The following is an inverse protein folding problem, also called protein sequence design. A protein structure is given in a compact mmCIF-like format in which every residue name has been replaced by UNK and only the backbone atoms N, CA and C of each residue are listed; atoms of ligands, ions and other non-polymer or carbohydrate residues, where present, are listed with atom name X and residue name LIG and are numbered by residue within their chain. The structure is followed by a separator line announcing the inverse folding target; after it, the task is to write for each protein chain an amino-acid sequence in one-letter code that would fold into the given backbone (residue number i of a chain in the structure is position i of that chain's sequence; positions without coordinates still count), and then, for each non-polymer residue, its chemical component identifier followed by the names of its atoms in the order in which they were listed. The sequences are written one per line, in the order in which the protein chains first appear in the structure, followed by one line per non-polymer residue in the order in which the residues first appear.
data_IF_649685922712
#
_entry.id   IF_649685922712
#
_cell.length_a   1.000
_cell.length_b   1.000
_cell.length_c   1.000
_cell.angle_alpha   90.00
_cell.angle_beta   90.00
_cell.angle_gamma   90.00
#
_symmetry.space_group_name_H-M   'P 1'
#
loop_
_entity.id
_entity.type
_entity.pdbx_description
1 polymer ?
#
# COMPACT_ATOMS: atom_id res chain seq x y z
N UNK A 1 5.22 2.08 24.00
CA UNK A 1 4.80 2.04 22.68
C UNK A 1 5.83 2.73 22.29
N UNK A 2 6.41 2.17 21.23
CA UNK A 2 7.54 3.23 20.54
C UNK A 2 7.18 4.19 19.67
N UNK A 3 7.69 5.67 20.05
CA UNK A 3 6.99 6.96 19.37
C UNK A 3 8.12 7.06 18.13
N UNK A 4 6.70 7.13 16.73
CA UNK A 4 7.22 7.03 15.61
C UNK A 4 6.83 8.46 14.93
N UNK A 5 6.57 9.86 15.97
CA UNK A 5 6.62 10.58 16.01
C UNK A 5 7.41 11.89 16.19
N UNK A 6 7.66 13.22 15.89
CA UNK A 6 8.31 13.87 15.72
C UNK A 6 8.20 15.21 17.04
N UNK A 7 8.68 15.51 17.75
CA UNK A 7 8.53 16.33 19.00
C UNK A 7 6.97 17.40 18.20
N UNK A 8 7.29 17.46 17.47
CA UNK A 8 5.70 18.64 16.78
C UNK A 8 4.98 17.55 16.44
N UNK A 9 4.77 16.42 16.76
CA UNK A 9 3.63 15.43 16.29
C UNK A 9 3.52 15.05 14.66
N UNK A 10 4.83 15.59 14.20
CA UNK A 10 4.74 15.32 12.22
C UNK A 10 5.11 13.39 12.59
N UNK A 11 5.27 12.60 11.45
CA UNK A 11 5.83 11.21 11.29
C UNK A 11 6.95 11.57 11.39
N UNK A 12 7.70 10.90 11.42
CA UNK A 12 9.15 10.84 12.03
C UNK A 12 9.56 9.63 11.14
N UNK A 13 9.86 9.78 9.89
CA UNK A 13 10.15 8.78 8.30
C UNK A 13 10.94 8.15 8.77
N UNK A 14 12.35 9.08 9.22
CA UNK A 14 14.03 8.83 9.32
C UNK A 14 14.03 7.56 10.43
N UNK A 15 12.99 7.49 11.24
CA UNK A 15 12.81 6.47 12.72
C UNK A 15 12.28 5.25 11.85
N UNK A 16 11.35 5.43 10.65
CA UNK A 16 10.79 4.58 9.89
C UNK A 16 11.83 3.15 9.07
N UNK A 17 12.21 4.57 8.38
CA UNK A 17 13.15 4.53 7.36
C UNK A 17 14.66 3.19 7.44
N UNK A 18 15.15 3.84 8.92
CA UNK A 18 16.40 3.39 9.27
C UNK A 18 16.41 2.03 9.85
N UNK A 19 15.26 1.55 10.26
CA UNK A 19 14.69 0.25 10.76
C UNK A 19 15.35 -1.04 9.76
N UNK A 20 15.80 -2.14 10.33
CA UNK A 20 16.52 -3.19 9.23
C UNK A 20 15.27 -3.84 8.49
N UNK A 21 14.33 -3.51 7.89
CA UNK A 21 13.42 -4.07 7.05
C UNK A 21 13.50 -3.26 5.50
N UNK A 22 13.78 -4.44 4.44
CA UNK A 22 13.40 -3.45 3.16
C UNK A 22 12.47 -3.38 3.05
N UNK A 23 11.24 -3.87 3.38
CA UNK A 23 9.90 -3.73 3.35
C UNK A 23 9.12 -3.16 4.10
N UNK A 24 8.78 -1.59 3.79
CA UNK A 24 7.80 -0.54 4.58
C UNK A 24 6.43 -0.59 3.90
N UNK A 25 5.47 -0.71 4.80
CA UNK A 25 4.05 -0.38 4.53
C UNK A 25 3.31 0.60 5.10
N UNK A 26 3.42 2.06 5.11
CA UNK A 26 2.78 2.78 5.65
C UNK A 26 1.72 3.49 5.13
N UNK A 27 0.31 3.12 6.13
CA UNK A 27 -0.87 3.58 6.16
C UNK A 27 -1.58 4.35 7.36
N UNK A 28 -2.19 5.33 6.71
CA UNK A 28 -3.01 5.83 7.62
C UNK A 28 -2.91 7.72 7.08
N UNK A 29 -4.20 8.31 8.31
CA UNK A 29 -4.38 9.69 8.06
C UNK A 29 -3.45 10.54 7.60
N UNK A 30 -4.31 11.53 6.60
CA UNK A 30 -3.90 12.36 5.51
C UNK A 30 -3.36 13.09 6.20
N UNK A 31 -1.94 13.88 5.32
CA UNK A 31 -0.72 15.46 5.85
C UNK A 31 -0.67 14.94 7.24
N UNK A 32 -0.27 14.30 7.22
CA UNK A 32 0.78 13.46 8.86
C UNK A 32 2.35 13.36 8.29
N UNK A 33 2.59 13.92 7.16
CA UNK A 33 4.07 14.21 6.90
C UNK A 33 4.53 12.65 6.31
N UNK A 34 3.88 12.06 5.70
CA UNK A 34 4.34 10.73 5.18
C UNK A 34 5.32 10.92 3.75
N UNK A 35 4.62 11.53 2.68
CA UNK A 35 5.37 11.89 1.78
C UNK A 35 6.39 12.60 1.59
N UNK A 36 5.77 13.74 2.51
CA UNK A 36 6.97 14.84 2.22
C UNK A 36 8.19 14.03 3.44
N UNK A 37 8.22 13.49 4.73
CA UNK A 37 9.24 12.74 5.46
C UNK A 37 9.96 12.20 4.60
N UNK A 38 9.54 11.06 3.83
CA UNK A 38 10.06 10.02 2.50
C UNK A 38 11.10 10.85 1.67
N UNK A 39 10.49 12.19 1.14
CA UNK A 39 11.29 12.46 -0.48
C UNK A 39 12.55 13.38 0.82
N UNK A 40 11.83 14.25 1.91
CA UNK A 40 13.20 14.64 2.51
C UNK A 40 14.27 13.99 2.58
N UNK A 41 13.90 12.86 3.49
CA UNK A 41 14.66 11.90 3.73
C UNK A 41 15.51 11.42 2.61
N UNK A 42 15.60 10.99 1.80
CA UNK A 42 16.11 10.57 0.54
C UNK A 42 17.18 11.63 -0.38
N UNK A 43 16.40 12.78 -0.08
CA UNK A 43 17.13 14.19 -0.55
C UNK A 43 18.49 14.55 0.25
N UNK A 44 17.70 14.64 1.73
CA UNK A 44 19.06 15.19 2.50
C UNK A 44 19.99 14.19 2.75
N UNK A 45 19.95 12.94 2.75
CA UNK A 45 20.49 11.58 2.94
C UNK A 45 21.52 10.97 1.56
N UNK A 46 21.00 12.38 0.24
CA UNK A 46 21.35 11.72 -1.22
C UNK A 46 21.14 10.32 -1.32
N UNK A 47 20.40 9.92 -0.90
CA UNK A 47 20.21 8.10 -1.20
C UNK A 47 19.40 8.00 -2.75
N UNK A 48 20.32 7.44 -3.86
CA UNK A 48 19.40 7.30 -5.12
C UNK A 48 18.22 7.21 -5.02
N UNK A 49 17.00 7.38 -5.77
CA UNK A 49 15.78 6.79 -5.44
C UNK A 49 14.80 6.42 -6.31
N UNK A 50 13.76 5.71 -6.37
CA UNK A 50 12.72 6.05 -7.75
C UNK A 50 11.23 6.75 -6.83
N UNK A 51 10.70 7.53 -7.03
CA UNK A 51 9.22 8.00 -6.80
C UNK A 51 8.60 6.79 -7.84
N UNK A 52 8.23 5.96 -7.01
CA UNK A 52 6.99 5.00 -8.10
C UNK A 52 5.70 5.51 -7.59
N UNK A 53 5.03 5.91 -8.65
CA UNK A 53 3.59 6.07 -8.57
C UNK A 53 2.54 5.13 -9.57
N UNK A 54 1.03 5.20 -8.86
CA UNK A 54 0.23 4.12 -9.76
C UNK A 54 0.54 4.25 -11.32
N UNK A 55 -0.18 5.31 -11.82
CA UNK A 55 -0.49 5.55 -13.08
C UNK A 55 0.18 6.41 -13.86
N UNK A 56 0.32 6.42 -15.33
CA UNK A 56 1.33 7.67 -15.99
C UNK A 56 0.89 8.93 -15.78
N UNK A 57 -0.82 8.80 -16.09
CA UNK A 57 -1.30 10.45 -15.85
C UNK A 57 -0.96 10.80 -14.43
N UNK A 58 -0.40 9.95 -13.08
CA UNK A 58 0.08 10.85 -12.00
C UNK A 58 0.84 11.50 -12.11
N UNK A 59 1.81 10.69 -12.58
CA UNK A 59 3.78 11.50 -13.22
C UNK A 59 3.48 12.41 -13.57
N UNK A 60 2.78 12.29 -15.24
CA UNK A 60 2.57 13.27 -15.74
C UNK A 60 2.02 14.54 -15.75
N UNK A 61 1.04 14.58 -14.17
CA UNK A 61 0.74 16.08 -13.46
C UNK A 61 1.76 16.38 -12.67
N UNK A 62 2.34 15.79 -12.20
CA UNK A 62 3.52 16.13 -11.35
C UNK A 62 3.84 16.71 -12.01
N UNK A 63 4.45 16.21 -13.23
CA UNK A 63 5.88 16.88 -14.15
C UNK A 63 5.37 18.06 -14.81
N UNK A 64 3.74 18.10 -14.90
CA UNK A 64 3.22 19.58 -15.90
C UNK A 64 3.55 20.58 -15.85
N UNK A 65 3.95 20.78 -14.57
CA UNK A 65 4.49 22.27 -13.92
C UNK A 65 4.90 21.85 -12.57
N UNK A 66 5.64 23.29 -12.01
CA UNK A 66 6.25 23.60 -11.26
C UNK A 66 5.34 23.39 -9.79
N UNK A 67 4.45 24.00 -10.38
CA UNK A 67 2.83 24.50 -8.82
C UNK A 67 2.59 22.69 -8.39
N UNK A 68 2.74 21.74 -9.52
CA UNK A 68 2.70 20.22 -9.15
C UNK A 68 3.96 19.40 -8.49
N UNK A 69 4.88 20.16 -8.42
CA UNK A 69 6.59 19.42 -8.44
C UNK A 69 6.18 18.87 -6.57
N UNK A 70 6.04 17.69 -6.48
CA UNK A 70 6.21 16.85 -4.78
C UNK A 70 7.45 17.43 -4.25
N UNK A 71 8.01 18.06 -5.08
CA UNK A 71 9.26 18.75 -4.08
C UNK A 71 9.03 20.38 -3.40
N UNK A 72 7.80 20.82 -4.11
CA UNK A 72 7.59 21.83 -3.82
C UNK A 72 8.14 22.76 -2.50
N UNK A 73 7.42 22.03 -1.66
CA UNK A 73 7.22 22.18 -0.26
C UNK A 73 8.73 22.02 0.49
N UNK A 74 9.23 20.80 0.15
CA UNK A 74 11.03 20.91 0.32
C UNK A 74 11.51 21.79 -0.19
N UNK A 75 11.68 22.26 -1.26
CA UNK A 75 12.58 23.03 -1.74
C UNK A 75 12.35 24.81 -0.54
N UNK A 76 10.82 24.75 -0.02
CA UNK A 76 10.72 26.08 0.57
C UNK A 76 11.42 25.82 1.80
N UNK A 77 11.15 24.45 2.83
CA UNK A 77 11.64 24.47 4.08
C UNK A 77 12.83 24.35 4.34
N UNK A 78 13.46 24.17 3.00
CA UNK A 78 15.70 23.56 2.85
C UNK A 78 16.11 24.28 2.12
N UNK A 79 15.49 25.40 1.38
CA UNK A 79 16.15 26.04 0.28
C UNK A 79 17.20 25.47 -0.96
N UNK A 80 16.25 23.70 -0.64
CA UNK A 80 16.79 22.79 -2.31
C UNK A 80 16.09 23.55 -3.03
N UNK A 81 16.49 23.28 -4.36
CA UNK A 81 15.91 23.30 -5.59
C UNK A 81 15.80 21.96 -6.41
N UNK A 82 15.23 21.07 -5.86
CA UNK A 82 14.53 19.85 -6.78
C UNK A 82 13.97 19.71 -7.17
N UNK A 83 13.66 19.16 -8.81
CA UNK A 83 12.80 19.35 -9.84
C UNK A 83 12.49 18.42 -10.70
N UNK A 84 11.61 18.43 -11.70
CA UNK A 84 11.08 17.51 -12.40
C UNK A 84 11.55 17.60 -14.04
N UNK A 85 11.95 16.52 -14.52
CA UNK A 85 12.77 17.09 -16.01
C UNK A 85 12.14 15.29 -16.34
N UNK A 86 11.32 15.66 -17.39
CA UNK A 86 11.09 14.83 -18.56
C UNK A 86 12.31 14.38 -19.61
N UNK A 87 12.49 13.36 -19.20
CA UNK A 87 13.77 12.37 -20.06
C UNK A 87 13.49 10.93 -20.97
N UNK A 88 11.87 10.51 -21.43
CA UNK A 88 11.40 9.51 -21.71
C UNK A 88 10.23 9.53 -21.75
N UNK A 89 9.29 8.63 -22.68
CA UNK A 89 7.56 8.60 -22.65
C UNK A 89 7.12 8.16 -21.18
N UNK A 90 8.26 7.07 -20.50
CA UNK A 90 7.84 6.96 -19.46
C UNK A 90 8.77 7.13 -17.93
N UNK A 91 9.66 8.29 -18.42
CA UNK A 91 10.31 8.61 -17.13
C UNK A 91 10.59 9.96 -17.02
N UNK A 92 10.87 10.28 -15.88
CA UNK A 92 10.94 11.45 -15.77
C UNK A 92 12.42 12.02 -14.32
N UNK A 93 13.03 12.35 -14.83
CA UNK A 93 14.36 12.20 -13.44
C UNK A 93 14.18 13.83 -12.68
N UNK A 94 14.30 13.45 -11.45
CA UNK A 94 14.74 14.05 -10.85
C UNK A 94 16.09 14.65 -10.46
N UNK A 95 16.40 15.90 -9.95
CA UNK A 95 17.30 16.66 -10.55
C UNK A 95 17.37 18.11 -9.45
N UNK A 96 18.86 17.55 -8.94
CA UNK A 96 18.94 19.47 -8.94
C UNK A 96 18.68 20.17 -9.30
N UNK A 97 18.75 21.62 -9.20
CA UNK A 97 18.99 22.12 -10.08
C UNK A 97 19.67 23.83 -9.68
N UNK A 98 20.18 24.82 -10.57
CA UNK A 98 20.71 25.94 -9.81
C UNK A 98 20.37 26.89 -10.98
N UNK A 99 20.22 28.30 -10.61
CA UNK A 99 19.68 29.87 -11.76
C UNK A 99 21.02 29.43 -12.51
N UNK A 100 20.44 29.84 -13.78
CA UNK A 100 21.61 30.14 -14.47
C UNK A 100 20.02 31.04 -15.41
N UNK A 101 20.65 32.25 -15.53
CA UNK A 101 19.95 33.60 -16.00
C UNK A 101 18.82 33.49 -15.26
N UNK A 102 17.68 33.51 -16.21
CA UNK A 102 15.90 32.99 -16.03
C UNK A 102 15.34 31.94 -15.59
N UNK A 103 16.30 30.55 -16.12
CA UNK A 103 16.35 29.61 -16.26
C UNK A 103 16.66 28.52 -14.81
N UNK A 104 16.21 27.48 -14.68
CA UNK A 104 16.65 26.86 -13.34
C UNK A 104 17.25 25.92 -14.16
N UNK A 105 18.37 24.99 -13.83
CA UNK A 105 19.28 24.34 -15.25
C UNK A 105 19.74 22.65 -14.05
N UNK A 106 19.23 21.80 -14.42
CA UNK A 106 20.42 20.23 -13.79
C UNK A 106 21.62 20.80 -13.27
N UNK A 107 21.99 20.79 -11.86
CA UNK A 107 23.02 20.49 -11.10
C UNK A 107 23.68 19.32 -10.78
N UNK A 108 24.22 18.36 -11.64
CA UNK A 108 25.05 17.21 -11.94
C UNK A 108 24.16 16.24 -12.35
N UNK A 109 24.36 15.20 -11.83
CA UNK A 109 23.49 13.72 -12.33
C UNK A 109 22.27 14.02 -12.16
N UNK A 110 20.99 13.07 -12.26
CA UNK A 110 19.84 13.24 -11.54
C UNK A 110 19.91 12.18 -10.30
N UNK A 111 19.56 12.83 -9.26
CA UNK A 111 19.17 12.53 -7.95
C UNK A 111 18.58 10.89 -7.65
N UNK A 112 17.03 11.19 -8.55
CA UNK A 112 16.26 9.97 -8.68
C UNK A 112 15.50 9.66 -10.02
N UNK A 113 14.67 9.27 -10.20
CA UNK A 113 13.97 9.05 -11.29
C UNK A 113 12.57 8.85 -10.71
N UNK A 114 11.29 9.23 -11.48
CA UNK A 114 9.97 8.92 -11.13
C UNK A 114 9.17 8.08 -12.34
N UNK A 115 8.98 7.25 -12.11
CA UNK A 115 7.98 6.15 -12.80
C UNK A 115 6.64 6.13 -12.41
N UNK A 116 5.88 5.08 -13.46
CA UNK A 116 4.82 4.68 -13.05
C UNK A 116 4.20 3.28 -13.11
N UNK A 117 3.48 2.71 -11.91
CA UNK A 117 4.02 1.01 -12.03
C UNK A 117 3.11 0.10 -13.36
N UNK A 118 1.89 1.37 -13.61
CA UNK A 118 0.97 0.80 -14.75
C UNK A 118 1.60 0.65 -15.92
N UNK A 119 2.89 1.58 -16.17
CA UNK A 119 3.66 1.02 -17.53
C UNK A 119 5.20 0.65 -17.40
N UNK A 120 5.51 0.29 -16.00
CA UNK A 120 7.17 -0.55 -15.87
C UNK A 120 7.54 -1.24 -16.75
N UNK A 121 6.06 -2.35 -16.75
CA UNK A 121 6.75 -3.75 -18.46
C UNK A 121 7.27 -3.19 -19.02
N UNK A 122 6.57 -1.74 -19.74
CA UNK A 122 7.55 -1.16 -21.06
C UNK A 122 9.18 -0.53 -20.70
N UNK A 123 9.78 -0.96 -19.45
CA UNK A 123 10.81 -0.22 -19.08
C UNK A 123 11.94 -1.77 -19.29
N UNK A 124 11.54 -2.42 -20.56
CA UNK A 124 12.74 -3.53 -20.38
C UNK A 124 13.83 -3.11 -20.57
N UNK A 125 15.03 -3.67 -19.70
CA UNK A 125 16.05 -3.14 -19.51
C UNK A 125 16.64 -2.03 -18.78
N UNK A 126 15.70 -1.56 -18.48
CA UNK A 126 15.80 -0.23 -17.80
C UNK A 126 17.18 -0.73 -16.55
N UNK A 127 18.13 -0.01 -16.13
CA UNK A 127 19.35 -0.09 -15.09
C UNK A 127 18.70 0.68 -14.02
N UNK A 128 18.23 0.00 -13.27
CA UNK A 128 18.13 0.35 -11.68
C UNK A 128 19.04 -0.13 -10.52
N UNK A 129 20.23 -0.22 -10.92
CA UNK A 129 21.05 -0.93 -9.87
C UNK A 129 21.73 0.20 -9.19
N UNK A 130 22.17 1.40 -9.57
CA UNK A 130 22.36 3.29 -8.82
C UNK A 130 21.39 3.26 -7.80
N UNK A 131 20.02 3.02 -8.06
CA UNK A 131 18.65 2.88 -6.76
C UNK A 131 19.05 2.33 -5.94
N UNK A 132 18.58 2.70 -4.54
CA UNK A 132 18.71 2.21 -3.35
C UNK A 132 17.43 2.31 -2.19
N UNK A 133 16.92 3.07 -2.98
CA UNK A 133 15.19 2.90 -2.01
C UNK A 133 14.16 3.69 -3.31
N UNK A 134 12.78 2.75 -3.52
CA UNK A 134 11.62 3.03 -3.56
C UNK A 134 10.82 3.57 -3.10
N UNK A 135 10.72 4.74 -3.03
CA UNK A 135 9.18 5.33 -2.56
C UNK A 135 7.74 5.37 -3.04
N UNK A 136 7.19 4.17 -3.15
CA UNK A 136 5.65 4.30 -4.03
C UNK A 136 5.00 4.71 -3.15
N UNK A 137 4.34 5.86 -3.76
CA UNK A 137 2.83 6.34 -3.16
C UNK A 137 1.66 6.70 -3.95
N UNK A 138 1.06 7.10 -2.78
CA UNK A 138 -0.33 6.08 -2.86
C UNK A 138 -0.33 4.66 -3.39
N UNK A 139 0.07 3.96 -2.46
CA UNK A 139 -0.02 2.17 -3.08
C UNK A 139 -1.22 1.83 -2.96
N UNK A 140 -2.23 2.66 -2.20
CA UNK A 140 -3.54 2.15 -1.78
C UNK A 140 -4.66 2.82 -2.64
N UNK A 141 -5.16 2.61 -3.86
CA UNK A 141 -6.12 3.78 -4.56
C UNK A 141 -6.97 3.59 -3.84
N UNK A 142 -7.53 5.12 -4.68
CA UNK A 142 -8.96 5.50 -4.08
C UNK A 142 -9.88 4.77 -5.00
N UNK A 143 -11.14 4.65 -3.66
CA UNK A 143 -12.38 3.60 -4.34
C UNK A 143 -12.90 4.11 -5.97
N UNK A 144 -13.02 4.70 -6.23
CA UNK A 144 -13.14 5.13 -7.91
C UNK A 144 -11.88 5.10 -8.64
N UNK A 145 -10.41 4.67 -8.14
CA UNK A 145 -9.45 4.85 -9.28
C UNK A 145 -9.42 3.33 -10.25
N UNK A 146 -9.33 3.39 -11.77
CA UNK A 146 -9.44 2.13 -12.13
C UNK A 146 -8.02 0.96 -11.40
N UNK A 147 -8.49 -0.06 -11.52
CA UNK A 147 -7.63 -1.24 -11.43
C UNK A 147 -6.20 -1.48 -11.74
N UNK A 148 -5.12 -1.41 -11.66
CA UNK A 148 -4.18 -2.05 -12.34
C UNK A 148 -4.43 -3.84 -12.67
N UNK A 149 -4.25 -4.07 -13.54
CA UNK A 149 -3.70 -5.51 -13.54
C UNK A 149 -2.74 -6.28 -13.39
N UNK A 150 -3.27 -7.01 -11.93
CA UNK A 150 -2.12 -7.87 -11.54
C UNK A 150 -0.89 -7.13 -10.97
N UNK A 151 -1.57 -5.74 -10.29
CA UNK A 151 -1.07 -4.54 -9.44
C UNK A 151 0.31 -5.33 -8.61
N UNK A 152 -0.21 -6.30 -7.70
CA UNK A 152 1.20 -7.05 -6.92
C UNK A 152 2.22 -7.31 -7.69
N UNK A 153 1.63 -8.07 -8.74
CA UNK A 153 2.31 -9.08 -9.54
C UNK A 153 3.65 -8.01 -10.36
N UNK A 154 2.67 -6.68 -10.35
CA UNK A 154 3.77 -5.31 -11.31
C UNK A 154 4.43 -4.62 -10.31
N UNK A 155 4.23 -4.85 -8.70
CA UNK A 155 5.17 -4.23 -7.82
C UNK A 155 6.51 -5.38 -7.81
N UNK A 156 5.85 -5.92 -7.76
CA UNK A 156 7.37 -7.29 -7.22
C UNK A 156 8.35 -7.03 -8.48
N UNK A 157 7.57 -7.51 -10.02
CA UNK A 157 8.66 -7.30 -10.92
C UNK A 157 9.36 -6.24 -11.05
N UNK A 158 8.65 -5.01 -10.98
CA UNK A 158 9.44 -3.89 -10.54
C UNK A 158 10.33 -4.04 -9.56
N UNK A 159 10.05 -4.17 -8.19
CA UNK A 159 11.10 -4.11 -7.18
C UNK A 159 12.24 -5.36 -8.16
N UNK A 160 12.24 -6.41 -7.73
CA UNK A 160 13.35 -7.30 -8.75
C UNK A 160 14.15 -6.98 -9.61
N UNK A 161 13.30 -6.23 -10.69
CA UNK A 161 14.30 -5.42 -11.69
C UNK A 161 14.86 -4.49 -11.27
N UNK A 162 14.66 -3.68 -10.51
CA UNK A 162 15.27 -2.63 -9.52
C UNK A 162 16.59 -3.38 -8.41
N UNK A 163 15.88 -4.34 -7.68
CA UNK A 163 16.91 -4.78 -6.52
C UNK A 163 18.15 -5.63 -7.26
N UNK A 164 17.42 -6.75 -8.23
CA UNK A 164 18.45 -7.51 -8.93
C UNK A 164 18.70 -8.61 -8.10
N UNK A 165 19.99 -8.66 -8.26
CA UNK A 165 21.47 -9.79 -7.86
C UNK A 165 22.08 -8.62 -6.52
N UNK A 166 21.27 -7.46 -5.83
CA UNK A 166 22.15 -6.96 -4.77
C UNK A 166 22.57 -7.56 -3.90
N UNK A 167 21.90 -8.42 -3.11
CA UNK A 167 22.25 -9.60 -1.67
C UNK A 167 23.29 -10.28 -2.24
N UNK A 168 22.94 -11.58 -3.50
CA UNK A 168 24.12 -12.02 -3.54
C UNK A 168 25.55 -11.58 -3.93
N UNK A 169 25.72 -10.29 -4.51
CA UNK A 169 26.60 -8.92 -4.56
C UNK A 169 27.46 -8.83 -3.39
N UNK A 170 26.72 -9.11 -2.39
CA UNK A 170 27.14 -8.57 -0.62
C UNK A 170 26.18 -7.01 -0.56
N UNK A 171 25.03 -6.82 -0.84
CA UNK A 171 24.96 -5.11 -1.02
C UNK A 171 23.66 -5.30 -0.15
N UNK A 172 23.33 -4.49 0.60
CA UNK A 172 21.87 -4.33 1.40
C UNK A 172 20.90 -4.29 -0.13
N UNK A 173 19.71 -4.73 -0.12
CA UNK A 173 18.78 -5.08 -0.92
C UNK A 173 17.69 -3.74 -0.77
N UNK A 174 17.83 -3.52 -2.01
CA UNK A 174 16.31 -2.05 -2.47
C UNK A 174 15.46 -1.82 -0.97
N UNK A 175 15.10 -1.04 -0.33
CA UNK A 175 14.49 -0.69 0.20
C UNK A 175 12.76 -0.13 0.02
N UNK A 176 12.36 -0.62 -0.52
CA UNK A 176 10.63 -0.34 -0.78
C UNK A 176 10.05 0.06 0.32
N UNK A 177 9.83 1.37 0.05
CA UNK A 177 8.43 2.26 1.33
C UNK A 177 7.17 2.80 0.58
N UNK A 178 6.41 1.74 0.98
CA UNK A 178 4.86 1.96 0.60
C UNK A 178 4.31 2.71 1.32
N UNK A 179 3.78 3.85 0.51
CA UNK A 179 3.05 4.95 1.44
C UNK A 179 1.25 5.46 0.63
N UNK A 180 0.55 5.10 1.84
CA UNK A 180 -0.88 5.97 1.46
C UNK A 180 -1.46 6.63 2.58
N UNK A 181 -2.30 7.05 2.03
CA UNK A 181 -3.94 7.78 3.08
C UNK A 181 -4.94 7.24 2.49
N UNK A 182 -4.94 6.33 2.54
CA UNK A 182 -6.33 4.69 2.26
C UNK A 182 -5.47 3.99 2.98
N UNK A 183 -6.05 2.99 3.99
CA UNK A 183 -6.30 2.03 4.95
C UNK A 183 -7.23 0.89 4.30
N UNK A 184 -7.62 0.88 3.06
CA UNK A 184 -8.75 -0.29 2.43
C UNK A 184 -7.78 -1.55 2.79
N UNK A 185 -8.85 -2.83 2.92
CA UNK A 185 -8.49 -4.24 3.06
C UNK A 185 -8.20 -4.80 2.27
N UNK A 186 -8.99 -4.54 1.18
CA UNK A 186 -9.33 -5.51 -0.14
C UNK A 186 -8.67 -4.49 -1.28
N UNK A 187 -7.06 -4.08 -0.90
CA UNK A 187 -6.06 -3.57 -1.78
C UNK A 187 -5.43 -4.60 -2.30
N UNK A 188 -5.06 -4.42 -3.87
CA UNK A 188 -4.35 -5.74 -4.75
C UNK A 188 -2.76 -6.25 -3.76
N UNK A 189 -2.37 -5.10 -3.34
CA UNK A 189 -0.62 -4.97 -2.60
C UNK A 189 -0.64 -5.96 -1.19
N UNK A 190 -1.71 -6.07 -0.28
CA UNK A 190 -1.91 -6.14 1.07
C UNK A 190 -2.45 -8.04 0.88
N UNK A 191 -3.61 -7.98 -0.36
CA UNK A 191 -4.44 -8.85 -1.04
C UNK A 191 -2.98 -10.08 -1.52
N UNK A 192 -2.39 -9.96 -2.38
CA UNK A 192 -1.27 -10.46 -3.13
C UNK A 192 0.27 -10.72 -2.13
N UNK A 193 0.26 -10.22 -1.08
CA UNK A 193 1.16 -10.51 -0.51
C UNK A 193 0.39 -11.32 1.24
N UNK A 194 -0.44 -11.48 1.05
CA UNK A 194 -1.12 -11.90 2.51
C UNK A 194 -1.05 -11.45 3.49
N UNK A 195 -1.27 -9.91 3.56
CA UNK A 195 -1.17 -9.08 4.81
C UNK A 195 -2.70 -8.79 5.58
N UNK A 196 -3.22 -8.72 4.48
CA UNK A 196 -4.54 -8.50 5.29
C UNK A 196 -4.82 -8.71 6.56
N UNK A 197 -5.10 -9.96 7.20
CA UNK A 197 -5.25 -10.33 8.35
C UNK A 197 -4.38 -10.10 9.30
N UNK A 198 -3.12 -9.59 9.10
CA UNK A 198 -2.20 -8.78 9.97
C UNK A 198 -2.69 -7.77 9.88
N UNK A 199 -2.61 -6.54 9.26
CA UNK A 199 -3.30 -5.25 9.28
C UNK A 199 -4.96 -5.39 9.86
N UNK A 200 -5.83 -6.07 9.36
CA UNK A 200 -7.15 -5.97 10.33
C UNK A 200 -6.61 -6.47 12.34
N UNK A 201 -5.80 -7.29 12.12
CA UNK A 201 -5.18 -7.46 13.75
C UNK A 201 -4.72 -6.22 14.09
N UNK A 202 -3.81 -5.41 13.37
CA UNK A 202 -3.05 -4.33 14.31
C UNK A 202 -4.37 -3.49 14.35
N UNK A 203 -5.39 -3.20 13.03
CA UNK A 203 -6.59 -2.07 13.63
C UNK A 203 -7.64 -2.47 14.58
N UNK A 204 -7.55 -3.73 14.90
CA UNK A 204 -8.32 -4.43 16.12
C UNK A 204 -7.75 -4.27 17.62
N UNK A 205 -6.20 -4.13 17.59
CA UNK A 205 -5.30 -4.17 18.64
C UNK A 205 -4.92 -2.64 19.09
N UNK A 206 -5.22 -2.00 18.10
CA UNK A 206 -4.78 -0.81 18.00
C UNK A 206 -3.33 -0.17 18.13
N UNK A 207 -2.82 -1.38 17.31
CA UNK A 207 -1.12 -1.45 17.13
C UNK A 207 -0.71 -0.48 16.15
N UNK A 208 0.50 0.58 16.44
CA UNK A 208 0.48 1.19 15.44
C UNK A 208 1.98 0.65 14.48
N UNK A 209 2.88 -0.22 15.09
CA UNK A 209 3.88 -0.99 14.55
C UNK A 209 3.73 -2.81 14.78
N UNK A 210 3.53 -3.47 13.27
CA UNK A 210 4.34 -4.65 13.63
C UNK A 210 5.46 -4.99 12.77
N UNK A 211 6.26 -6.20 12.90
CA UNK A 211 6.91 -6.64 12.02
C UNK A 211 6.89 -8.13 11.79
N UNK A 212 7.32 -8.23 10.74
CA UNK A 212 7.09 -9.54 10.00
C UNK A 212 8.92 -10.30 9.84
N UNK A 213 9.77 -10.38 10.32
CA UNK A 213 11.70 -10.43 10.37
C UNK A 213 11.54 -11.69 9.46
N UNK A 214 10.86 -12.57 9.47
CA UNK A 214 11.45 -13.75 8.26
C UNK A 214 10.74 -13.18 7.37
N UNK A 215 9.99 -11.93 6.54
CA UNK A 215 9.91 -11.94 5.86
C UNK A 215 10.48 -10.33 5.30
N UNK A 216 10.83 -9.69 5.98
CA UNK A 216 11.63 -8.43 5.93
C UNK A 216 10.30 -7.24 5.93
N UNK A 217 9.62 -8.04 6.71
CA UNK A 217 8.30 -6.55 6.59
C UNK A 217 8.11 -6.04 7.75
N UNK A 218 7.60 -4.66 7.44
CA UNK A 218 7.39 -4.17 8.82
C UNK A 218 6.57 -3.14 8.12
N UNK A 219 5.10 -3.19 8.87
CA UNK A 219 3.77 -2.29 8.40
C UNK A 219 3.50 -1.55 9.85
N UNK A 220 3.49 0.01 9.30
CA UNK A 220 3.31 0.96 10.09
C UNK A 220 1.51 1.41 9.73
N UNK A 221 0.78 1.30 11.18
CA UNK A 221 -0.45 1.95 10.74
C UNK A 221 -0.48 3.25 11.89
N UNK A 222 -0.97 4.40 11.08
CA UNK A 222 -0.73 5.61 11.66
C UNK A 222 -2.65 5.94 11.83
N UNK A 223 -3.17 5.69 12.69
CA UNK A 223 -4.39 5.63 13.21
C UNK A 223 -4.66 6.84 14.01
N UNK A 224 -3.19 7.34 14.54
CA UNK A 224 -3.75 8.49 15.32
C UNK A 224 -2.42 9.40 15.27
N UNK A 225 -1.99 10.74 14.86
CA UNK A 225 -0.99 11.80 14.89
C UNK A 225 -1.49 12.43 15.55
N UNK A 226 -0.52 13.12 16.61
CA UNK A 226 -0.33 14.40 17.17
C UNK A 226 -1.05 15.18 16.26
N UNK A 227 -1.06 15.78 15.53
CA UNK A 227 -1.24 16.93 14.32
C UNK A 227 -2.65 16.88 14.58
N UNK A 228 -2.99 15.69 14.15
CA UNK A 228 -4.55 15.80 13.99
C UNK A 228 -5.81 16.19 14.98
N UNK A 229 -4.93 16.70 15.95
CA UNK A 229 -5.68 17.43 16.85
C UNK A 229 -5.42 18.95 16.68
N UNK A 230 -4.12 19.49 16.23
CA UNK A 230 -4.08 20.97 15.62
C UNK A 230 -5.07 20.74 13.84
N UNK A 231 -5.16 19.78 13.59
CA UNK A 231 -6.01 19.61 12.15
C UNK A 231 -7.54 19.86 12.22
N UNK A 232 -7.68 19.37 13.08
CA UNK A 232 -9.30 18.97 13.61
C UNK A 232 -9.77 20.50 13.96
N UNK A 233 -9.10 21.54 13.97
CA UNK A 233 -9.39 23.42 14.19
C UNK A 233 -9.12 24.11 12.75
N UNK A 234 -8.71 22.90 11.73
CA UNK A 234 -9.24 24.08 10.71
C UNK A 234 -10.69 23.97 9.81
N UNK A 235 -10.61 24.80 9.14
CA UNK A 235 -11.99 25.08 8.46
C UNK A 235 -12.61 23.90 8.21
N UNK A 236 -11.87 23.10 7.07
CA UNK A 236 -12.18 21.80 6.51
C UNK A 236 -12.68 20.74 7.34
N UNK A 237 -11.78 20.80 8.66
CA UNK A 237 -12.21 19.64 9.63
C UNK A 237 -13.54 19.85 10.19
N UNK A 238 -13.46 21.79 10.52
CA UNK A 238 -14.45 21.97 11.67
C UNK A 238 -16.27 21.28 10.49
N UNK A 239 -15.96 21.87 9.02
CA UNK A 239 -17.11 21.39 7.99
C UNK A 239 -17.65 20.04 8.32
N UNK A 240 -16.44 19.39 8.31
CA UNK A 240 -16.32 18.12 7.73
C UNK A 240 -16.53 16.51 9.50
N UNK A 241 -17.14 17.68 10.51
CA UNK A 241 -16.33 17.31 11.53
C UNK A 241 -18.56 16.36 11.83
N UNK A 242 -18.07 15.14 12.50
CA UNK A 242 -18.80 13.82 12.36
C UNK A 242 -19.24 13.56 11.02
N UNK A 243 -18.63 13.44 10.11
CA UNK A 243 -19.07 12.63 8.63
C UNK A 243 -17.95 11.74 8.68
N UNK A 244 -18.11 10.97 7.71
CA UNK A 244 -17.52 10.03 6.99
C UNK A 244 -15.80 10.11 6.64
N UNK A 245 -15.87 11.69 5.66
CA UNK A 245 -14.86 12.61 5.57
C UNK A 245 -13.95 12.65 6.78
N UNK A 246 -14.66 12.76 7.48
CA UNK A 246 -13.84 13.63 8.53
C UNK A 246 -13.14 12.69 10.01
N UNK A 247 -13.74 11.48 10.19
CA UNK A 247 -13.59 10.22 10.65
C UNK A 247 -12.22 9.77 9.83
N UNK A 248 -12.36 9.57 8.20
CA UNK A 248 -11.67 8.92 7.53
C UNK A 248 -10.18 9.70 8.03
N UNK A 249 -10.20 11.27 7.54
CA UNK A 249 -9.08 11.85 7.46
C UNK A 249 -8.59 12.09 8.45
N UNK A 250 -8.74 12.58 9.59
CA UNK A 250 -8.73 12.45 11.21
C UNK A 250 -7.91 11.44 11.68
N UNK A 251 -8.98 10.67 12.31
CA UNK A 251 -8.54 9.40 12.77
C UNK A 251 -8.26 7.67 11.91
N UNK A 252 -7.97 8.19 11.06
CA UNK A 252 -7.83 7.11 9.65
C UNK A 252 -8.99 5.92 9.76
N UNK A 253 -10.45 5.92 10.36
CA UNK A 253 -11.40 5.19 9.89
C UNK A 253 -12.21 5.42 8.97
N UNK A 254 -12.54 3.95 8.57
CA UNK A 254 -13.09 3.78 7.43
C UNK A 254 -14.61 3.17 7.44
N UNK A 255 -15.24 4.36 7.70
CA UNK A 255 -16.79 3.75 8.36
C UNK A 255 -17.50 2.63 7.01
N UNK A 256 -16.93 2.52 5.71
CA UNK A 256 -17.15 1.24 4.88
C UNK A 256 -16.88 -0.27 5.58
N UNK A 257 -15.92 -0.11 6.36
CA UNK A 257 -15.45 -1.32 6.62
C UNK A 257 -15.87 -1.90 8.32
N UNK A 258 -16.72 -1.62 8.40
CA UNK A 258 -17.42 -1.88 9.91
C UNK A 258 -16.36 -3.94 10.55
N UNK A 259 -15.41 -3.91 10.63
CA UNK A 259 -14.89 -5.13 10.89
C UNK A 259 -15.60 -5.11 12.23
N UNK A 260 -16.67 -4.93 12.67
CA UNK A 260 -17.93 -5.10 13.94
C UNK A 260 -18.46 -5.94 13.92
N UNK A 261 -18.66 -6.76 12.79
CA UNK A 261 -19.57 -8.07 12.91
C UNK A 261 -18.83 -9.37 14.03
N UNK A 262 -19.92 -9.81 14.98
CA UNK A 262 -19.44 -10.69 15.71
C UNK A 262 -18.57 -11.70 15.06
N UNK A 263 -17.82 -12.07 16.09
CA UNK A 263 -17.01 -13.45 15.40
C UNK A 263 -17.67 -14.29 15.84
N UNK A 264 -18.36 -14.93 14.80
CA UNK A 264 -19.19 -16.65 14.64
C UNK A 264 -18.46 -17.53 13.91
N UNK A 265 -17.38 -18.09 15.15
CA UNK A 265 -16.42 -19.44 15.13
C UNK A 265 -17.25 -20.26 15.63
N UNK A 266 -17.07 -21.34 14.71
CA UNK A 266 -17.76 -22.79 14.41
C UNK A 266 -16.67 -23.79 14.96
N UNK A 267 -17.18 -24.78 15.32
CA UNK A 267 -16.50 -25.90 15.47
C UNK A 267 -16.09 -26.94 14.34
N UNK A 268 -15.01 -26.80 13.87
CA UNK A 268 -14.87 -27.18 12.34
C UNK A 268 -14.85 -28.48 12.57
N UNK A 269 -14.67 -29.42 13.42
CA UNK A 269 -15.21 -30.59 13.69
C UNK A 269 -16.37 -31.20 12.75
N UNK A 270 -17.46 -30.03 12.98
CA UNK A 270 -18.57 -30.57 12.23
C UNK A 270 -18.76 -29.80 10.22
N UNK A 271 -17.38 -29.71 9.91
CA UNK A 271 -16.97 -29.17 8.55
C UNK A 271 -16.08 -29.71 8.02
N UNK A 272 -16.11 -30.08 6.67
CA UNK A 272 -15.20 -30.88 5.73
C UNK A 272 -14.61 -29.75 5.11
N UNK A 273 -13.07 -29.47 4.89
CA UNK A 273 -12.45 -28.78 4.07
C UNK A 273 -12.51 -28.52 2.43
N UNK A 274 -12.94 -27.41 1.76
CA UNK A 274 -13.86 -27.35 1.03
C UNK A 274 -12.74 -27.12 -0.35
N UNK A 275 -12.15 -25.98 -0.25
CA UNK A 275 -11.42 -25.28 -0.94
C UNK A 275 -10.60 -23.65 -0.16
N UNK A 276 -9.08 -23.48 -0.53
CA UNK A 276 -8.53 -22.01 0.04
C UNK A 276 -8.38 -21.33 -1.25
N UNK A 277 -8.78 -19.78 -0.86
CA UNK A 277 -8.51 -18.90 -2.00
C UNK A 277 -7.31 -17.68 -1.24
N UNK A 278 -6.53 -17.40 -1.55
CA UNK A 278 -5.94 -16.19 -0.91
C UNK A 278 -5.95 -16.14 0.64
N UNK A 279 -6.65 -15.77 1.30
CA UNK A 279 -6.20 -15.74 2.82
C UNK A 279 -7.75 -16.66 3.36
N UNK A 280 -8.69 -17.03 2.22
CA UNK A 280 -9.61 -17.91 2.89
C UNK A 280 -9.28 -19.05 2.58
N UNK A 281 -10.35 -19.50 4.21
CA UNK A 281 -10.48 -21.36 3.79
C UNK A 281 -12.25 -21.68 3.65
N UNK A 282 -12.75 -22.21 3.40
CA UNK A 282 -14.11 -22.80 2.73
C UNK A 282 -14.52 -23.90 3.08
N UNK A 283 -15.20 -24.12 3.82
CA UNK A 283 -15.58 -25.87 4.36
C UNK A 283 -16.92 -25.47 4.32
N UNK A 284 -17.33 -26.87 4.37
CA UNK A 284 -18.30 -27.47 3.85
C UNK A 284 -19.16 -28.13 5.27
N UNK A 285 -20.44 -27.80 5.91
CA UNK A 285 -21.35 -28.71 6.99
C UNK A 285 -21.62 -29.93 6.65
N UNK A 286 -20.91 -30.60 7.36
CA UNK A 286 -21.04 -32.20 7.20
C UNK A 286 -22.79 -32.21 7.32
N UNK A 287 -23.51 -33.08 6.48
CA UNK A 287 -24.64 -33.52 6.51
C UNK A 287 -25.55 -31.85 5.92
N UNK A 288 -24.95 -31.35 6.18
CA UNK A 288 -25.98 -29.80 5.87
C UNK A 288 -25.62 -29.53 3.88
N UNK A 289 -25.95 -28.01 3.95
CA UNK A 289 -25.90 -27.16 2.53
C UNK A 289 -24.90 -25.67 2.74
N UNK A 290 -24.92 -25.27 3.99
CA UNK A 290 -24.24 -24.40 4.56
C UNK A 290 -22.65 -24.30 4.29
N UNK A 291 -21.91 -22.92 3.83
CA UNK A 291 -20.64 -22.90 3.80
C UNK A 291 -20.38 -22.16 5.46
N UNK A 292 -18.81 -22.63 5.92
CA UNK A 292 -18.54 -21.81 6.69
C UNK A 292 -17.12 -21.22 5.98
N UNK A 293 -16.90 -19.74 6.04
CA UNK A 293 -15.62 -19.32 5.70
C UNK A 293 -14.77 -18.23 6.61
N UNK A 294 -13.48 -19.15 6.52
CA UNK A 294 -12.60 -18.19 7.76
C UNK A 294 -11.28 -17.94 7.20
N UNK A 295 -10.19 -17.24 8.23
CA UNK A 295 -9.16 -17.00 7.87
C UNK A 295 -7.92 -17.30 8.32
N UNK A 296 -8.71 -18.59 9.35
CA UNK A 296 -7.97 -19.97 9.54
C UNK A 296 -7.98 -20.67 8.90
N UNK A 297 -6.08 -21.03 8.49
CA UNK A 297 -6.19 -22.06 7.27
C UNK A 297 -5.63 -23.65 8.80
N UNK A 298 -6.78 -24.59 7.28
CA UNK A 298 -6.29 -25.98 7.74
C UNK A 298 -5.78 -26.79 6.60
N UNK A 299 -4.99 -27.57 6.79
CA UNK A 299 -4.43 -28.40 5.64
C UNK A 299 -5.90 -28.88 4.95
N UNK A 300 -5.83 -28.47 3.81
CA UNK A 300 -7.28 -28.50 3.00
C UNK A 300 -6.51 -29.02 1.74
N UNK A 301 -8.04 -29.06 0.79
CA UNK A 301 -8.12 -30.07 -0.62
C UNK A 301 -7.43 -28.70 -1.04
N UNK A 302 -7.65 -28.42 -3.11
CA UNK A 302 -7.12 -27.22 -3.56
C UNK A 302 -7.22 -25.81 -3.44
N UNK A 303 -5.92 -24.97 -3.70
CA UNK A 303 -5.83 -23.99 -2.83
C UNK A 303 -5.36 -23.26 -4.42
N UNK A 304 -5.97 -22.17 -4.48
CA UNK A 304 -6.06 -21.23 -5.41
C UNK A 304 -5.45 -19.49 -4.79
N UNK A 305 -4.19 -19.34 -5.39
CA UNK A 305 -3.63 -18.16 -5.90
C UNK A 305 -4.45 -16.70 -6.16
N UNK A 306 -3.96 -15.53 -5.96
CA UNK A 306 -5.13 -14.49 -6.57
C UNK A 306 -4.58 -13.90 -7.42
N UNK A 307 -3.33 -14.74 -8.84
CA UNK A 307 -3.52 -14.43 -10.00
C UNK A 307 -4.79 -13.92 -10.97
N UNK A 308 -5.09 -13.27 -12.26
CA UNK A 308 -6.08 -13.14 -12.76
C UNK A 308 -6.59 -14.80 -13.13
N UNK A 309 -5.50 -15.16 -13.81
CA UNK A 309 -5.83 -17.06 -14.07
C UNK A 309 -6.57 -17.78 -13.30
N UNK A 310 -5.99 -17.63 -11.82
CA UNK A 310 -6.29 -18.35 -10.73
C UNK A 310 -7.40 -17.97 -10.21
N UNK A 311 -8.16 -16.98 -10.27
CA UNK A 311 -8.97 -16.28 -10.13
C UNK A 311 -10.53 -16.30 -11.04
N UNK A 312 -9.98 -16.50 -12.02
CA UNK A 312 -10.96 -17.13 -13.03
C UNK A 312 -11.32 -18.59 -13.49
N UNK A 313 -10.23 -19.43 -12.88
CA UNK A 313 -10.46 -20.69 -13.02
C UNK A 313 -11.06 -21.44 -11.40
N UNK A 314 -11.24 -20.17 -10.49
CA UNK A 314 -11.86 -20.90 -8.91
C UNK A 314 -13.46 -19.98 -9.46
N UNK A 315 -13.35 -19.23 -10.07
CA UNK A 315 -14.93 -18.54 -10.19
C UNK A 315 -15.19 -19.36 -10.73
N UNK A 316 -14.79 -20.19 -12.04
CA UNK A 316 -15.36 -20.57 -12.78
C UNK A 316 -15.94 -22.46 -12.30
N UNK A 317 -15.07 -23.10 -11.59
CA UNK A 317 -15.32 -24.02 -10.85
C UNK A 317 -15.92 -24.29 -9.57
N UNK A 318 -16.58 -23.20 -8.69
CA UNK A 318 -16.78 -22.53 -7.69
C UNK A 318 -17.99 -21.66 -7.54
N UNK A 319 -18.59 -21.54 -8.44
CA UNK A 319 -19.44 -20.25 -9.09
C UNK A 319 -20.83 -20.58 -7.68
N UNK A 320 -20.95 -21.78 -7.59
CA UNK A 320 -22.33 -21.94 -6.82
C UNK A 320 -21.86 -21.72 -5.71
N UNK A 321 -20.70 -20.98 -5.00
CA UNK A 321 -20.80 -20.54 -3.95
C UNK A 321 -20.99 -19.44 -3.49
N UNK A 322 -20.89 -18.64 -4.66
CA UNK A 322 -21.44 -17.26 -5.18
C UNK A 322 -23.41 -17.27 -4.74
N UNK A 323 -23.66 -17.95 -5.44
CA UNK A 323 -25.13 -18.77 -5.16
C UNK A 323 -25.62 -18.99 -4.51
N UNK A 324 -24.55 -19.57 -2.99
CA UNK A 324 -25.02 -19.66 -1.72
C UNK A 324 -24.64 -18.66 -0.69
N UNK A 325 -23.56 -17.71 -1.37
CA UNK A 325 -23.79 -16.51 -0.43
C UNK A 325 -25.05 -15.43 -1.03
N UNK A 326 -25.90 -15.41 -2.06
CA UNK A 326 -26.84 -14.62 -2.10
C UNK A 326 -28.19 -15.39 -1.59
N UNK A 327 -28.26 -16.75 -1.26
CA UNK A 327 -29.03 -17.25 -0.42
C UNK A 327 -29.34 -17.14 1.37
N UNK A 328 -28.13 -16.68 0.99
CA UNK A 328 -28.03 -16.45 2.90
C UNK A 328 -27.66 -17.62 3.51
N UNK A 329 -26.59 -18.81 2.73
CA UNK A 329 -26.26 -20.24 3.02
C UNK A 329 -24.64 -20.18 3.31
N UNK A 330 -24.23 -18.60 3.47
CA UNK A 330 -23.06 -18.86 4.40
C UNK A 330 -22.64 -18.18 5.76
N UNK A 331 -21.90 -18.92 6.42
CA UNK A 331 -21.89 -18.37 7.27
C UNK A 331 -20.42 -18.26 7.41
N UNK A 332 -20.27 -16.73 7.73
CA UNK A 332 -18.58 -16.08 7.78
C UNK A 332 -18.25 -15.69 9.12
N UNK A 333 -17.38 -16.06 9.41
CA UNK A 333 -16.09 -16.14 10.68
C UNK A 333 -16.47 -14.56 11.32
N UNK A 334 -15.88 -13.85 10.19
CA UNK A 334 -15.85 -11.94 10.48
C UNK A 334 -15.97 -11.72 9.40
N UNK A 335 -16.47 -10.18 8.79
CA UNK A 335 -16.65 -9.68 8.47
C UNK A 335 -15.52 -9.38 7.17
N UNK A 336 -14.31 -9.52 7.38
CA UNK A 336 -13.44 -9.42 6.61
C UNK A 336 -13.52 -10.66 5.93
N UNK A 337 -13.55 -11.92 6.19
CA UNK A 337 -14.02 -12.99 5.46
C UNK A 337 -15.04 -13.00 3.99
N UNK A 338 -16.21 -11.90 4.49
CA UNK A 338 -17.16 -11.33 3.68
C UNK A 338 -16.93 -10.70 2.35
N UNK A 339 -16.04 -9.69 3.03
CA UNK A 339 -15.36 -8.23 2.13
C UNK A 339 -14.30 -8.81 0.94
N UNK A 340 -13.28 -10.14 1.54
CA UNK A 340 -12.75 -11.16 0.52
C UNK A 340 -13.15 -11.72 -0.20
N UNK A 341 -14.30 -12.49 -0.46
CA UNK A 341 -15.23 -13.09 -0.92
C UNK A 341 -15.88 -12.54 -2.02
N UNK A 342 -15.98 -11.30 -1.71
CA UNK A 342 -16.64 -10.09 -2.71
C UNK A 342 -15.98 -9.90 -3.67
N UNK A 343 -14.77 -9.66 -3.33
CA UNK A 343 -13.79 -9.57 -4.49
C UNK A 343 -13.12 -10.78 -4.80
N UNK A 344 -12.76 -11.54 -4.32
CA UNK A 344 -11.89 -12.77 -5.26
C UNK A 344 -13.35 -12.91 -6.04
N UNK A 345 -14.52 -12.69 -6.07
CA UNK A 345 -15.76 -12.80 -6.94
C UNK A 345 -15.87 -11.73 -7.81
N UNK A 346 -15.00 -10.63 -7.37
CA UNK A 346 -15.07 -9.36 -8.25
C UNK A 346 -16.93 -8.46 -8.19
N UNK A 347 -17.04 -8.50 -6.89
CA UNK A 347 -18.54 -8.26 -6.76
C UNK A 347 -17.95 -6.69 -5.99
#
# INVERSE_FOLDING_TARGET
MENIYTPDGWLDVPKIVEKPYPFIFCTGARGVGKTYGALKYVIEKNIPFIYLRRTLTETEFLAANESNNPFARLNMDTGENVGLMKSGKYTTEIVRRIPDGDKLVPDGPPVGMMLALSTISNLRGFNGEQYETIVYDEFIPEPHARPIREECMALMNAYETINRNRELLGKPPVKLLCLSNSNRLDNAIYMGLGLVNKVVQMQRKNQQLSYMPDRGIMLVNIMYSPISAAKSKTALYRMTAGTEFGAMALDNKYIGEDLAMPNKSEDLRNYDPLVNIGELCIYRRKGGENLYITTHVSGGPARFGLSDAELTNFRRKYNWIWAKYITGKIIFEERLCEILLNRYFGA
#
